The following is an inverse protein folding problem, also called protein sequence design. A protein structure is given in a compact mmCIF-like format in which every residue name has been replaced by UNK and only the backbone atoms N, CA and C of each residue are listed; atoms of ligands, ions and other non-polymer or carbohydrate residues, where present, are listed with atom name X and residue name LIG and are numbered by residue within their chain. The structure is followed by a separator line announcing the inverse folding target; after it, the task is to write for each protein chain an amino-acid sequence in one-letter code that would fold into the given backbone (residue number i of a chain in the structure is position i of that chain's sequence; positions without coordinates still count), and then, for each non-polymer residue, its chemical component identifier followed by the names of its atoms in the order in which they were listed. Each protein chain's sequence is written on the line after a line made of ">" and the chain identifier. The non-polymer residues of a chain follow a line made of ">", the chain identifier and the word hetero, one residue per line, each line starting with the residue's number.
data_IF_256088201874
#
_entry.id   IF_256088201874
#
_cell.length_a   1.000
_cell.length_b   1.000
_cell.length_c   1.000
_cell.angle_alpha   90.00
_cell.angle_beta   90.00
_cell.angle_gamma   90.00
#
_symmetry.space_group_name_H-M   'P 1'
#
loop_
_entity.id
_entity.type
_entity.pdbx_description
1 polymer ?
#
# COMPACT_ATOMS: atom_id res chain seq x y z
N UNK A 1 19.23 -10.22 3.36
CA UNK A 1 18.09 -10.71 3.94
C UNK A 1 17.19 -11.15 3.18
N UNK A 2 16.63 -12.19 2.99
CA UNK A 2 15.83 -12.52 2.04
C UNK A 2 14.60 -11.95 2.26
N UNK A 3 13.69 -11.20 1.61
CA UNK A 3 12.04 -11.03 2.79
C UNK A 3 11.27 -12.36 2.47
N UNK A 4 11.12 -12.81 3.74
CA UNK A 4 10.45 -14.07 3.71
C UNK A 4 8.73 -13.88 3.37
N UNK A 5 8.21 -13.56 2.09
CA UNK A 5 6.83 -13.18 1.38
C UNK A 5 5.81 -14.27 2.18
N UNK A 6 6.45 -15.42 2.49
CA UNK A 6 5.02 -16.34 2.48
C UNK A 6 5.60 -16.45 4.35
N UNK A 7 3.84 -16.32 5.33
CA UNK A 7 3.93 -17.52 6.13
C UNK A 7 4.23 -18.64 6.20
N UNK A 8 4.07 -19.65 5.71
CA UNK A 8 3.37 -20.84 4.78
C UNK A 8 4.65 -21.52 3.56
N UNK A 9 4.88 -22.70 3.75
CA UNK A 9 5.61 -23.05 2.47
C UNK A 9 5.08 -22.90 1.45
N UNK A 10 5.63 -22.06 0.35
CA UNK A 10 5.26 -21.57 -0.95
C UNK A 10 5.02 -22.95 -1.81
N UNK A 11 5.08 -23.90 -1.86
CA UNK A 11 4.95 -25.17 -2.44
C UNK A 11 3.29 -25.88 -2.14
N UNK A 12 3.14 -25.14 -0.62
CA UNK A 12 1.63 -25.48 -0.06
C UNK A 12 0.32 -24.59 -0.67
N UNK A 13 1.09 -23.30 -0.96
CA UNK A 13 -0.11 -22.13 -1.51
C UNK A 13 -0.59 -22.05 -3.29
N UNK A 14 -1.70 -22.17 -3.22
CA UNK A 14 -2.07 -22.04 -4.64
C UNK A 14 -1.67 -21.09 -5.03
N UNK A 15 -1.70 -20.74 -6.52
CA UNK A 15 -1.26 -19.60 -7.45
C UNK A 15 -1.70 -18.34 -7.35
N UNK A 16 -2.98 -18.64 -6.96
CA UNK A 16 -3.69 -17.05 -6.64
C UNK A 16 -3.40 -16.54 -5.07
N UNK A 17 -3.25 -17.45 -3.77
CA UNK A 17 -2.69 -16.69 -3.19
C UNK A 17 -1.44 -16.01 -3.34
N UNK A 18 -0.50 -16.75 -4.02
CA UNK A 18 0.49 -16.36 -4.11
C UNK A 18 0.61 -14.77 -4.78
N UNK A 19 -0.31 -15.03 -6.11
CA UNK A 19 -0.61 -13.68 -6.55
C UNK A 19 -1.05 -12.73 -5.58
N UNK A 20 -2.10 -13.37 -4.65
CA UNK A 20 -2.40 -12.68 -3.46
C UNK A 20 -0.73 -11.85 -2.70
N UNK A 21 -0.10 -12.53 -1.97
CA UNK A 21 0.54 -12.12 -1.58
C UNK A 21 1.43 -11.21 -2.03
N UNK A 22 1.99 -11.15 -3.08
CA UNK A 22 2.71 -10.20 -3.98
C UNK A 22 2.18 -9.06 -3.89
N UNK A 23 1.01 -9.08 -4.18
CA UNK A 23 -0.17 -7.62 -4.66
C UNK A 23 -0.07 -6.95 -3.10
N UNK A 24 -0.21 -7.85 -1.83
CA UNK A 24 0.28 -7.22 -0.41
C UNK A 24 1.58 -6.86 -0.14
N UNK A 25 2.17 -7.50 -0.32
CA UNK A 25 3.82 -7.15 -0.19
C UNK A 25 3.75 -5.93 -1.22
N UNK A 26 3.48 -5.63 -2.20
CA UNK A 26 3.55 -4.36 -3.22
C UNK A 26 2.91 -3.15 -2.44
N UNK A 27 1.32 -3.26 -1.96
CA UNK A 27 0.86 -2.58 -1.28
C UNK A 27 1.62 -2.10 -0.55
N UNK A 28 2.13 -2.45 0.86
CA UNK A 28 2.85 -2.12 1.87
C UNK A 28 4.22 -1.60 1.41
N UNK A 29 4.55 -1.91 0.64
CA UNK A 29 6.00 -1.17 -0.19
C UNK A 29 5.78 0.43 -0.44
N UNK A 30 4.59 0.49 -1.02
CA UNK A 30 4.15 1.47 -1.40
C UNK A 30 3.87 2.58 0.20
N UNK A 31 3.10 2.14 0.95
CA UNK A 31 2.90 2.74 2.05
C UNK A 31 3.95 2.80 2.71
N UNK A 32 4.93 2.04 2.74
CA UNK A 32 6.30 2.53 3.52
C UNK A 32 7.12 3.37 2.98
N UNK A 33 7.06 3.59 1.39
CA UNK A 33 7.94 4.63 0.36
C UNK A 33 7.16 5.80 0.86
N UNK A 34 5.82 6.04 0.42
CA UNK A 34 5.16 7.10 1.73
C UNK A 34 5.60 7.47 2.55
N UNK A 35 5.30 6.64 3.38
CA UNK A 35 6.12 7.03 5.42
C UNK A 35 7.54 7.96 4.95
N UNK A 36 8.23 7.37 4.15
CA UNK A 36 9.48 7.78 3.95
C UNK A 36 9.75 9.09 3.34
N UNK A 37 9.09 9.65 2.55
CA UNK A 37 9.16 10.39 1.57
C UNK A 37 8.79 11.71 2.48
N UNK A 38 7.42 11.36 3.28
CA UNK A 38 7.39 11.89 4.37
C UNK A 38 7.92 12.73 5.44
N UNK A 39 8.97 11.52 5.90
CA UNK A 39 10.08 12.21 7.02
C UNK A 39 11.12 12.18 6.52
N UNK A 40 11.12 12.42 5.73
CA UNK A 40 13.08 12.95 4.33
C UNK A 40 12.21 14.32 4.49
N UNK A 41 11.03 14.45 3.56
CA UNK A 41 10.92 15.74 3.28
C UNK A 41 10.38 16.78 4.58
N UNK A 42 9.94 16.34 5.49
CA UNK A 42 9.94 17.26 7.09
C UNK A 42 11.43 17.95 7.52
N UNK A 43 12.72 16.91 6.91
CA UNK A 43 14.03 17.51 7.06
C UNK A 43 15.33 17.82 6.51
N UNK A 44 14.72 17.62 4.76
CA UNK A 44 15.01 18.45 4.20
C UNK A 44 15.50 19.76 3.53
N UNK A 45 16.64 19.81 3.36
CA UNK A 45 17.14 21.44 3.54
C UNK A 45 17.05 22.27 1.83
N UNK A 46 17.63 21.01 1.22
CA UNK A 46 17.48 21.40 -0.44
C UNK A 46 16.00 21.23 -0.77
N UNK A 47 15.86 22.43 -1.67
CA UNK A 47 14.45 22.42 -2.51
C UNK A 47 14.39 21.83 -3.36
N UNK A 48 15.59 21.42 -4.09
CA UNK A 48 15.28 20.69 -5.16
C UNK A 48 14.84 19.14 -5.06
N UNK A 49 15.76 18.50 -4.14
CA UNK A 49 14.95 17.13 -3.48
C UNK A 49 13.81 16.39 -2.81
N UNK A 50 13.56 18.02 -2.03
CA UNK A 50 11.83 18.33 -1.70
C UNK A 50 11.26 17.91 -2.75
N UNK A 51 11.16 18.69 -4.05
CA UNK A 51 10.32 18.75 -5.35
C UNK A 51 10.29 17.31 -5.56
N UNK A 52 11.60 16.44 -5.71
CA UNK A 52 11.85 15.81 -6.49
C UNK A 52 11.10 14.06 -5.21
N UNK A 53 11.21 14.30 -4.30
CA UNK A 53 10.25 13.83 -3.23
C UNK A 53 9.17 13.84 -2.93
N UNK A 54 8.30 15.06 -2.86
CA UNK A 54 6.98 15.29 -3.21
C UNK A 54 6.57 14.63 -4.51
N UNK A 55 7.22 15.03 -5.87
CA UNK A 55 6.62 13.98 -6.48
C UNK A 55 6.41 12.61 -6.84
N UNK A 56 7.79 11.97 -6.47
CA UNK A 56 7.91 10.33 -6.36
C UNK A 56 6.43 10.14 -5.23
N UNK A 57 6.55 10.66 -4.28
CA UNK A 57 5.40 10.62 -3.31
C UNK A 57 4.10 10.39 -3.85
N UNK A 58 4.09 11.24 -4.71
CA UNK A 58 2.44 11.97 -4.94
C UNK A 58 2.24 10.27 -6.22
N UNK A 59 2.90 9.62 -7.01
CA UNK A 59 3.21 8.26 -8.06
C UNK A 59 2.97 7.56 -6.89
N UNK A 60 3.58 7.51 -5.52
CA UNK A 60 3.20 5.99 -4.55
C UNK A 60 1.73 6.06 -4.44
N UNK A 61 0.97 6.85 -3.89
CA UNK A 61 -0.28 7.25 -3.75
C UNK A 61 -1.29 6.36 -4.62
N UNK A 62 -0.93 6.61 -5.81
CA UNK A 62 -1.41 5.99 -7.21
C UNK A 62 -1.03 4.46 -6.95
N UNK A 63 -0.18 4.24 -6.93
CA UNK A 63 0.61 2.65 -7.04
C UNK A 63 -0.33 2.37 -5.98
N UNK A 64 -0.29 3.02 -4.61
CA UNK A 64 -1.05 2.34 -3.65
C UNK A 64 -2.42 2.41 -3.54
N UNK A 65 -3.18 3.09 -4.39
CA UNK A 65 -4.49 2.99 -4.83
C UNK A 65 -4.70 1.78 -5.90
N UNK A 66 -3.50 1.47 -6.76
CA UNK A 66 -4.48 0.72 -7.64
C UNK A 66 -4.09 -0.61 -7.12
N UNK A 67 -3.08 -0.92 -6.15
CA UNK A 67 -2.79 -2.49 -5.65
C UNK A 67 -3.84 -2.77 -4.65
N UNK A 68 -4.71 -1.69 -3.65
CA UNK A 68 -5.77 -1.80 -3.14
C UNK A 68 -7.13 -2.07 -4.01
N UNK A 69 -7.39 -1.07 -4.95
CA UNK A 69 -8.01 -1.71 -5.44
C UNK A 69 -8.55 -3.29 -6.37
N UNK A 70 -7.24 -3.46 -6.63
CA UNK A 70 -6.65 -5.12 -7.13
C UNK A 70 -7.31 -6.23 -6.33
N UNK A 71 -6.67 -5.97 -4.70
CA UNK A 71 -7.01 -6.67 -3.45
C UNK A 71 -8.99 -6.98 -3.12
N UNK A 72 -9.65 -5.56 -3.15
CA UNK A 72 -10.45 -5.68 -3.20
C UNK A 72 -11.61 -6.30 -4.23
N UNK A 73 -10.93 -6.30 -5.16
CA UNK A 73 -12.15 -7.31 -6.41
C UNK A 73 -11.40 -8.56 -5.87
N UNK A 74 -10.27 -9.13 -5.23
CA UNK A 74 -10.34 -10.55 -5.27
C UNK A 74 -10.85 -11.39 -3.63
N UNK A 75 -11.09 -10.16 -2.88
CA UNK A 75 -12.18 -10.55 -1.74
C UNK A 75 -13.22 -9.71 -1.71
N UNK A 76 -14.50 -10.04 -1.67
CA UNK A 76 -15.38 -9.56 -1.57
C UNK A 76 -15.86 -8.74 -0.09
N UNK A 77 -16.01 -9.54 0.94
CA UNK A 77 -15.92 -9.07 2.43
C UNK A 77 -15.07 -7.73 2.95
N UNK A 78 -13.82 -7.91 2.18
CA UNK A 78 -12.58 -6.58 2.49
C UNK A 78 -13.86 -5.39 1.43
N UNK A 79 -14.15 -5.96 0.30
CA UNK A 79 -14.41 -4.48 -0.28
C UNK A 79 -15.92 -3.94 0.52
N UNK A 80 -16.92 -4.58 0.94
CA UNK A 80 -17.89 -4.71 1.47
C UNK A 80 -17.49 -3.71 2.60
N UNK A 81 -16.50 -4.08 3.49
CA UNK A 81 -15.92 -3.22 4.89
C UNK A 81 -15.68 -1.86 4.52
N UNK A 82 -14.70 -1.81 3.62
CA UNK A 82 -14.12 -0.20 3.28
C UNK A 82 -14.94 0.42 2.09
N UNK A 83 -16.19 -0.05 1.74
CA UNK A 83 -17.15 0.75 1.28
C UNK A 83 -18.03 1.52 2.60
N UNK A 84 -18.29 0.93 3.46
CA UNK A 84 -18.88 1.96 4.79
C UNK A 84 -18.33 2.44 5.33
N UNK A 85 -16.49 2.72 5.28
CA UNK A 85 -15.49 3.65 5.93
C UNK A 85 -14.93 4.64 5.48
N UNK A 86 -14.61 4.19 3.57
CA UNK A 86 -14.12 4.98 2.60
C UNK A 86 -14.77 6.04 1.74
N UNK A 87 -14.29 7.41 2.04
CA UNK A 87 -15.00 8.66 1.54
C UNK A 87 -16.39 9.04 2.24
N UNK A 88 -16.50 8.71 3.50
CA UNK A 88 -17.18 9.28 4.25
C UNK A 88 -17.08 10.14 5.46
N UNK A 89 -17.45 11.06 6.11
CA UNK A 89 -17.27 12.48 6.94
C UNK A 89 -17.78 11.73 8.55
N UNK A 90 -16.90 12.21 9.52
CA UNK A 90 -17.32 11.92 10.56
C UNK A 90 -16.53 10.94 11.31
N UNK A 91 -16.77 10.35 12.42
CA UNK A 91 -16.08 9.65 13.16
C UNK A 91 -15.69 8.06 12.03
N UNK A 92 -14.79 7.70 12.45
CA UNK A 92 -14.22 5.93 11.50
C UNK A 92 -14.63 5.43 12.39
N UNK A 93 -15.08 5.25 13.85
CA UNK A 93 -14.89 4.02 14.77
C UNK A 93 -16.62 3.95 15.34
N UNK A 94 -17.52 4.50 14.55
CA UNK A 94 -18.78 4.22 14.66
C UNK A 94 -19.27 2.96 15.27
#
# INVERSE_FOLDING_TARGET
>A
MGFDQYHEPAEELTQKVRTFARMITSLIEEAEAISWYEQRMSVEKDAQARAIMKNAQGEEFKHFGMNLEFLLRQKEDWRAELKEILFTTGDIVK
#
